data_IF_024759043104
#
_entry.id   IF_024759043104
#
_cell.length_a   1.000
_cell.length_b   1.000
_cell.length_c   1.000
_cell.angle_alpha   90.00
_cell.angle_beta   90.00
_cell.angle_gamma   90.00
#
_symmetry.space_group_name_H-M   'P 1'
#
loop_
_entity.id
_entity.type
_entity.pdbx_description
1 polymer ?
#
# COMPACT_ATOMS: atom_id res chain seq x y z
N UNK A 1 -8.52 57.04 -41.46
CA UNK A 1 -7.22 58.43 -41.41
C UNK A 1 -7.46 58.80 -39.91
N UNK A 2 -6.86 58.50 -38.67
CA UNK A 2 -5.21 58.75 -38.89
C UNK A 2 -4.29 57.95 -38.17
N UNK A 3 -3.26 57.41 -38.62
CA UNK A 3 -2.30 56.40 -38.17
C UNK A 3 -1.52 57.34 -36.53
N UNK A 4 -0.91 56.38 -35.92
CA UNK A 4 0.78 56.07 -35.15
C UNK A 4 0.54 55.67 -33.60
N UNK A 5 1.28 54.81 -33.92
CA UNK A 5 2.55 53.98 -33.09
C UNK A 5 3.79 54.83 -33.31
N UNK A 6 4.71 54.17 -32.51
CA UNK A 6 4.98 54.35 -31.05
C UNK A 6 6.07 54.57 -30.30
N UNK A 7 5.70 54.47 -28.69
CA UNK A 7 7.60 54.03 -28.58
C UNK A 7 7.62 53.61 -27.44
N UNK A 8 8.87 52.77 -27.44
CA UNK A 8 9.39 51.70 -26.25
C UNK A 8 9.79 52.59 -25.20
N UNK A 9 9.65 51.60 -23.96
CA UNK A 9 10.69 51.77 -23.01
C UNK A 9 10.59 50.61 -22.10
N UNK A 10 11.73 50.52 -21.82
CA UNK A 10 12.94 48.75 -21.61
C UNK A 10 12.38 48.74 -20.10
N UNK A 11 11.83 47.80 -19.41
CA UNK A 11 11.36 47.74 -17.93
C UNK A 11 11.73 46.16 -18.12
N UNK A 12 12.59 45.66 -17.15
CA UNK A 12 13.52 44.36 -17.09
C UNK A 12 12.34 43.33 -16.15
N UNK A 13 12.20 41.96 -16.78
CA UNK A 13 11.60 41.00 -16.39
C UNK A 13 12.38 40.67 -14.95
N UNK A 14 11.86 40.42 -14.04
CA UNK A 14 12.91 39.79 -12.38
C UNK A 14 12.24 37.77 -12.53
N UNK A 15 13.30 37.22 -13.62
CA UNK A 15 13.85 36.06 -13.30
C UNK A 15 13.99 35.47 -12.03
N UNK A 16 13.34 35.22 -11.47
CA UNK A 16 13.41 34.36 -10.26
C UNK A 16 12.33 33.14 -10.36
N UNK A 17 12.78 31.69 -11.06
CA UNK A 17 12.76 30.46 -10.90
C UNK A 17 13.42 30.01 -10.38
N UNK A 18 12.78 30.01 -8.33
CA UNK A 18 12.56 29.31 -7.21
C UNK A 18 12.69 27.94 -7.64
N UNK A 19 14.08 27.42 -7.88
CA UNK A 19 14.08 25.67 -8.42
C UNK A 19 13.87 25.26 -6.86
N UNK A 20 12.76 24.67 -6.96
CA UNK A 20 12.74 23.70 -5.57
C UNK A 20 13.47 22.49 -5.80
N UNK A 21 13.92 22.02 -4.17
CA UNK A 21 14.42 20.73 -4.14
C UNK A 21 14.78 19.61 -5.13
N UNK A 22 15.54 19.19 -5.75
CA UNK A 22 15.68 18.06 -6.78
C UNK A 22 14.98 16.66 -5.87
N UNK A 23 14.23 16.43 -6.48
CA UNK A 23 13.44 15.26 -5.53
C UNK A 23 13.90 14.25 -6.01
N UNK A 24 15.22 14.07 -5.18
CA UNK A 24 15.19 12.52 -5.46
C UNK A 24 14.64 10.78 -5.61
N UNK A 25 14.68 11.07 -6.80
CA UNK A 25 14.44 9.20 -7.32
C UNK A 25 14.76 8.63 -6.38
N UNK A 26 14.26 7.91 -4.91
CA UNK A 26 14.50 6.91 -4.78
C UNK A 26 14.34 5.27 -5.54
N UNK A 27 15.05 4.11 -5.43
CA UNK A 27 14.65 3.03 -6.50
C UNK A 27 14.67 1.52 -5.56
N UNK A 28 13.06 1.27 -5.77
CA UNK A 28 13.06 0.65 -4.97
C UNK A 28 13.51 -1.10 -4.55
N UNK A 29 13.95 -2.06 -4.00
CA UNK A 29 14.53 -3.20 -3.42
C UNK A 29 13.75 -4.44 -3.64
N UNK A 30 14.62 -5.58 -3.97
CA UNK A 30 13.87 -6.72 -3.07
C UNK A 30 14.87 -7.38 -2.08
N UNK A 31 13.92 -8.01 -1.02
CA UNK A 31 14.68 -8.49 0.26
C UNK A 31 15.24 -10.22 -0.40
N UNK A 32 16.68 -10.10 -0.50
CA UNK A 32 17.10 -11.50 -0.86
C UNK A 32 17.57 -11.76 0.40
N UNK A 33 17.67 -13.11 1.09
CA UNK A 33 18.65 -14.08 1.39
C UNK A 33 19.99 -13.78 1.75
N UNK A 34 20.56 -13.69 2.93
CA UNK A 34 21.54 -14.02 3.25
C UNK A 34 22.33 -15.23 2.85
N UNK A 35 22.83 -15.29 1.27
CA UNK A 35 23.17 -16.61 1.11
C UNK A 35 24.50 -16.72 1.71
N UNK A 36 25.36 -17.78 2.77
CA UNK A 36 26.17 -18.47 3.27
C UNK A 36 26.50 -19.04 1.84
N UNK A 37 27.70 -18.29 1.65
CA UNK A 37 28.73 -18.54 0.61
C UNK A 37 29.39 -19.64 0.06
N UNK A 38 29.07 -20.39 -0.91
CA UNK A 38 30.28 -21.29 -1.78
C UNK A 38 30.30 -20.89 -2.91
N UNK A 39 31.02 -20.96 -3.99
CA UNK A 39 31.74 -20.50 -5.26
C UNK A 39 31.68 -21.58 -5.75
N UNK A 40 31.13 -21.48 -6.94
CA UNK A 40 31.50 -22.32 -8.29
C UNK A 40 30.31 -21.62 -9.49
N UNK A 41 31.15 -20.87 -10.93
CA UNK A 41 30.50 -20.55 -11.54
C UNK A 41 30.13 -20.84 -12.92
N UNK A 42 29.38 -19.99 -13.84
CA UNK A 42 29.58 -20.04 -15.14
C UNK A 42 28.57 -19.06 -15.54
N UNK A 43 28.95 -18.26 -16.54
CA UNK A 43 28.68 -16.98 -17.42
C UNK A 43 27.90 -17.45 -18.39
N UNK A 44 26.74 -16.77 -18.03
CA UNK A 44 25.71 -16.39 -19.48
C UNK A 44 25.31 -15.09 -19.51
N UNK A 45 25.06 -14.73 -20.83
CA UNK A 45 25.36 -13.67 -21.26
C UNK A 45 24.20 -13.15 -22.22
N UNK A 46 23.22 -12.74 -21.64
CA UNK A 46 21.67 -12.44 -21.96
C UNK A 46 20.95 -11.25 -21.02
N UNK A 47 20.88 -10.01 -22.00
CA UNK A 47 19.60 -9.57 -22.16
C UNK A 47 19.73 -8.79 -20.64
N UNK A 48 19.99 -7.08 -20.53
CA UNK A 48 19.88 -6.32 -19.50
C UNK A 48 19.02 -5.51 -19.86
N UNK A 49 17.59 -6.16 -19.00
CA UNK A 49 16.57 -5.63 -18.83
C UNK A 49 16.87 -5.12 -17.33
N UNK A 50 17.07 -3.78 -17.11
CA UNK A 50 17.69 -2.57 -16.17
C UNK A 50 16.14 -2.86 -14.62
N UNK A 51 16.33 -4.67 -14.32
CA UNK A 51 15.12 -3.87 -12.93
C UNK A 51 15.86 -3.19 -12.06
N UNK A 52 15.80 -2.58 -11.86
CA UNK A 52 16.49 -1.33 -10.74
C UNK A 52 16.20 -1.75 -9.62
N UNK A 53 16.01 -2.78 -8.72
CA UNK A 53 16.08 -3.17 -7.36
C UNK A 53 17.11 -3.07 -6.18
N UNK A 54 17.13 -1.76 -5.81
CA UNK A 54 18.42 -1.81 -4.94
C UNK A 54 18.01 -2.15 -3.23
N UNK A 55 18.94 -2.79 -2.53
CA UNK A 55 18.72 -3.25 -1.42
C UNK A 55 17.91 -2.22 -0.13
N UNK A 56 17.37 -2.23 0.55
CA UNK A 56 16.85 -1.92 1.87
C UNK A 56 18.27 -1.70 2.65
N UNK A 57 17.99 -0.12 2.72
CA UNK A 57 19.07 0.59 3.93
C UNK A 57 18.93 0.19 5.25
N UNK A 58 19.94 0.85 6.02
CA UNK A 58 19.32 1.11 7.06
C UNK A 58 18.43 1.77 8.13
N UNK A 59 18.37 3.27 7.44
CA UNK A 59 17.33 4.24 7.33
C UNK A 59 16.26 3.28 7.14
N UNK A 60 16.12 2.11 6.87
CA UNK A 60 14.46 1.73 6.67
C UNK A 60 13.80 1.08 7.65
N UNK A 61 14.88 0.45 8.50
CA UNK A 61 14.53 -0.17 9.88
C UNK A 61 14.92 0.78 10.99
N UNK A 62 14.85 2.12 11.14
CA UNK A 62 14.46 3.48 12.07
C UNK A 62 13.48 3.14 12.23
N UNK A 63 12.71 2.36 13.56
CA UNK A 63 11.51 2.54 14.09
C UNK A 63 11.84 3.75 15.61
N UNK A 64 10.69 4.84 15.01
CA UNK A 64 9.48 5.44 16.33
C UNK A 64 9.46 4.33 17.64
N UNK A 65 9.81 5.15 18.31
CA UNK A 65 9.28 4.28 19.72
C UNK A 65 8.28 4.85 20.69
N UNK A 66 7.17 4.46 21.03
CA UNK A 66 6.15 5.02 21.88
C UNK A 66 5.72 4.14 22.83
N UNK A 67 5.81 3.98 23.97
CA UNK A 67 5.05 3.76 25.01
C UNK A 67 5.11 1.64 25.03
N UNK A 68 6.15 1.74 24.43
CA UNK A 68 7.17 0.57 24.38
C UNK A 68 6.56 -0.57 22.95
N UNK A 69 5.88 0.51 21.98
CA UNK A 69 5.48 0.20 20.73
C UNK A 69 6.37 0.82 19.92
N UNK A 70 6.79 -0.15 18.54
CA UNK A 70 7.26 0.77 17.44
C UNK A 70 6.19 1.18 16.31
N UNK A 71 6.55 1.90 15.58
CA UNK A 71 6.01 2.67 14.21
C UNK A 71 6.90 3.26 12.85
N UNK A 72 6.66 3.17 12.01
CA UNK A 72 7.27 3.53 11.10
C UNK A 72 7.74 4.65 11.27
N UNK A 73 9.16 5.77 10.73
CA UNK A 73 9.48 6.79 10.81
C UNK A 73 9.02 7.63 9.11
N UNK A 74 8.95 7.24 8.39
CA UNK A 74 9.03 7.76 7.13
C UNK A 74 7.53 7.44 5.95
N UNK A 75 6.52 7.23 7.47
CA UNK A 75 4.87 8.06 7.14
C UNK A 75 4.18 8.16 8.12
N UNK A 76 3.10 9.00 8.07
CA UNK A 76 2.28 9.25 9.33
C UNK A 76 0.91 8.09 8.94
N UNK A 77 1.72 6.77 9.99
CA UNK A 77 0.81 6.14 9.73
C UNK A 77 0.95 5.62 11.18
N UNK A 78 -0.42 5.20 12.25
CA UNK A 78 -0.92 5.28 13.48
C UNK A 78 -0.62 4.10 13.73
N UNK A 79 -0.93 3.14 13.10
CA UNK A 79 -0.77 1.61 13.76
C UNK A 79 0.76 1.09 13.79
N UNK A 80 1.11 0.33 15.13
CA UNK A 80 2.34 -0.39 15.96
C UNK A 80 2.47 -1.12 14.60
N UNK A 81 4.15 -1.82 14.51
CA UNK A 81 4.65 -2.51 13.54
C UNK A 81 6.03 -3.66 14.06
N UNK A 82 5.45 -3.55 15.96
CA UNK A 82 5.96 -4.69 16.47
C UNK A 82 5.37 -6.05 16.40
N UNK A 83 6.06 -6.87 16.87
CA UNK A 83 5.69 -8.20 16.79
C UNK A 83 4.35 -8.40 17.56
N UNK A 84 3.78 -7.84 18.73
CA UNK A 84 2.54 -7.90 19.05
C UNK A 84 1.46 -7.71 17.74
N UNK A 85 1.88 -6.29 16.92
CA UNK A 85 0.44 -5.76 15.88
C UNK A 85 0.90 -7.28 15.05
N UNK A 86 1.66 -8.06 14.66
CA UNK A 86 2.11 -8.84 13.57
C UNK A 86 0.94 -9.81 13.90
N UNK A 87 1.24 -10.35 15.35
CA UNK A 87 0.39 -11.80 15.52
C UNK A 87 -0.96 -11.39 15.62
N UNK A 88 -1.51 -9.86 15.83
CA UNK A 88 -2.76 -9.40 15.68
C UNK A 88 -3.05 -9.35 14.58
N UNK A 89 -2.42 -9.02 12.95
CA UNK A 89 -2.73 -9.18 12.15
C UNK A 89 -2.95 -10.58 11.35
N UNK A 90 -2.27 -11.52 12.15
CA UNK A 90 -2.24 -12.96 11.67
C UNK A 90 -3.26 -13.48 12.24
N UNK A 91 -3.60 -13.19 13.29
CA UNK A 91 -5.13 -13.43 14.09
C UNK A 91 -6.29 -13.22 13.37
N UNK A 92 -5.85 -11.76 12.88
CA UNK A 92 -7.29 -11.21 12.12
C UNK A 92 -7.23 -12.07 10.47
N UNK A 93 -6.51 -12.37 9.50
CA UNK A 93 -6.32 -13.26 8.84
C UNK A 93 -6.81 -14.31 8.90
N UNK A 94 -6.69 -15.15 10.12
CA UNK A 94 -7.40 -16.28 10.46
C UNK A 94 -8.70 -16.18 10.91
N UNK A 95 -9.34 -15.42 11.19
CA UNK A 95 -10.45 -14.81 11.60
C UNK A 95 -10.99 -14.53 10.11
N UNK A 96 -11.00 -13.97 9.61
CA UNK A 96 -11.58 -13.33 8.13
C UNK A 96 -11.80 -14.60 7.29
N UNK A 97 -10.56 -15.31 7.69
CA UNK A 97 -10.60 -17.03 6.08
C UNK A 97 -11.62 -17.21 6.82
N UNK A 98 -11.67 -17.60 8.40
CA UNK A 98 -12.97 -18.43 9.09
C UNK A 98 -14.07 -18.00 7.96
N UNK A 99 -14.30 -16.83 8.63
CA UNK A 99 -15.67 -15.70 8.44
C UNK A 99 -16.03 -16.15 6.88
N UNK A 100 -15.34 -16.11 5.80
CA UNK A 100 -15.54 -16.20 4.28
C UNK A 100 -15.54 -17.86 3.92
N UNK A 101 -15.97 -18.62 4.78
CA UNK A 101 -15.84 -20.12 4.57
C UNK A 101 -14.17 -20.37 4.18
N UNK A 102 -13.30 -20.22 4.20
CA UNK A 102 -11.92 -20.01 4.31
C UNK A 102 -11.62 -19.74 3.00
N UNK A 103 -12.31 -18.73 2.29
CA UNK A 103 -11.92 -17.84 0.92
C UNK A 103 -11.09 -17.13 1.47
N UNK A 104 -9.94 -16.71 0.51
CA UNK A 104 -8.78 -15.57 0.61
C UNK A 104 -10.02 -14.42 -0.22
N UNK A 105 -10.41 -14.48 -0.80
CA UNK A 105 -11.02 -13.47 -1.70
C UNK A 105 -12.69 -14.21 -2.37
N UNK A 106 -13.05 -12.55 -2.61
CA UNK A 106 -15.31 -13.20 -3.22
C UNK A 106 -14.89 -12.61 -4.72
N UNK A 107 -14.03 -12.26 -5.39
CA UNK A 107 -14.27 -11.83 -6.92
C UNK A 107 -14.11 -13.19 -7.69
N UNK A 108 -14.92 -13.40 -9.21
CA UNK A 108 -14.82 -14.85 -9.32
C UNK A 108 -14.09 -14.48 -10.32
N UNK A 109 -12.43 -14.26 -10.22
CA UNK A 109 -10.98 -14.35 -10.87
C UNK A 109 -10.74 -15.35 -11.58
N UNK A 110 -11.50 -16.68 -11.04
CA UNK A 110 -11.35 -18.25 -11.63
C UNK A 110 -9.15 -18.30 -11.92
N UNK A 111 -9.08 -19.64 -12.21
CA UNK A 111 -8.27 -20.06 -12.11
C UNK A 111 -6.85 -19.56 -13.45
N UNK A 112 -7.17 -18.50 -13.94
CA UNK A 112 -5.78 -18.01 -14.86
C UNK A 112 -4.47 -17.63 -14.29
N UNK A 113 -3.72 -17.62 -15.07
CA UNK A 113 -2.25 -16.86 -14.47
C UNK A 113 -2.71 -15.44 -13.99
N UNK A 114 -2.74 -14.65 -12.62
CA UNK A 114 -2.94 -13.72 -12.70
C UNK A 114 -1.76 -12.84 -11.91
N UNK A 115 -1.79 -11.41 -12.32
CA UNK A 115 -0.88 -10.50 -11.75
C UNK A 115 -1.56 -9.40 -10.48
N UNK A 116 -0.94 -10.39 -9.34
CA UNK A 116 -1.66 -10.02 -7.89
C UNK A 116 -1.00 -8.51 -7.54
N UNK A 117 -1.99 -8.11 -6.80
CA UNK A 117 -1.68 -6.24 -6.27
C UNK A 117 -2.35 -6.94 -4.48
N UNK A 118 -1.45 -6.61 -3.48
CA UNK A 118 -1.75 -6.61 -2.53
C UNK A 118 -1.46 -5.34 -1.64
N UNK A 119 -2.50 -4.89 -1.98
CA UNK A 119 -2.56 -3.06 -1.36
C UNK A 119 -2.45 -3.05 0.37
N UNK A 120 -1.11 -2.75 1.31
CA UNK A 120 -1.14 -2.82 2.38
C UNK A 120 -1.24 -3.94 3.43
N UNK A 121 -0.35 -4.75 2.92
CA UNK A 121 -0.08 -6.21 2.70
C UNK A 121 0.13 -7.03 4.13
N UNK A 122 1.09 -5.94 5.00
CA UNK A 122 1.02 -5.89 6.39
C UNK A 122 2.12 -7.39 6.49
N UNK A 123 2.04 -8.06 7.39
CA UNK A 123 2.94 -9.79 7.02
C UNK A 123 2.81 -10.32 6.10
N UNK A 124 2.03 -10.07 5.19
CA UNK A 124 2.37 -10.76 3.95
C UNK A 124 1.60 -11.70 4.06
N UNK A 125 0.91 -12.28 4.99
CA UNK A 125 0.35 -13.49 4.91
C UNK A 125 -0.63 -13.75 3.96
N UNK A 126 -1.49 -13.23 3.90
CA UNK A 126 -2.82 -13.15 2.29
C UNK A 126 -2.02 -13.26 0.84
N UNK A 127 -1.14 -12.49 0.78
CA UNK A 127 0.02 -12.45 -0.43
C UNK A 127 0.38 -14.10 -0.40
N UNK A 128 0.99 -13.94 0.70
CA UNK A 128 1.73 -15.66 0.88
C UNK A 128 0.62 -16.80 0.29
N UNK A 129 -0.42 -16.79 0.91
CA UNK A 129 -1.46 -17.90 0.95
C UNK A 129 -2.09 -17.94 -0.04
N UNK A 130 -2.47 -16.39 -0.93
CA UNK A 130 -2.42 -16.83 -2.61
C UNK A 130 -1.77 -17.11 -3.06
N UNK A 131 -0.59 -16.99 -2.95
CA UNK A 131 0.35 -17.52 -3.88
C UNK A 131 0.57 -19.12 -3.83
N UNK A 132 0.77 -19.70 -2.56
CA UNK A 132 0.57 -20.57 -2.91
C UNK A 132 -0.77 -21.18 -3.36
N UNK A 133 -2.05 -20.72 -3.08
CA UNK A 133 -2.93 -21.58 -3.43
C UNK A 133 -3.16 -21.29 -5.12
N UNK A 134 -2.19 -19.80 -6.04
CA UNK A 134 -2.72 -19.79 -7.06
C UNK A 134 -0.84 -20.12 -7.55
N UNK A 135 0.07 -21.35 -7.62
CA UNK A 135 1.34 -21.30 -8.29
C UNK A 135 1.54 -20.72 -9.33
N UNK A 136 0.58 -20.21 -10.09
CA UNK A 136 0.80 -19.50 -11.79
C UNK A 136 0.75 -17.92 -11.10
N UNK A 137 0.68 -17.53 -10.51
CA UNK A 137 -0.27 -15.96 -10.14
C UNK A 137 1.39 -15.32 -10.17
N UNK A 138 1.57 -14.35 -10.54
CA UNK A 138 2.72 -13.45 -9.61
C UNK A 138 2.10 -12.36 -8.61
N UNK A 139 1.97 -12.08 -7.74
CA UNK A 139 1.92 -12.01 -6.29
C UNK A 139 2.71 -10.78 -6.04
N UNK A 140 2.56 -9.17 -5.94
CA UNK A 140 3.27 -8.20 -5.60
C UNK A 140 2.24 -7.66 -4.29
N UNK A 141 2.98 -7.95 -2.93
CA UNK A 141 2.47 -7.27 -1.63
C UNK A 141 2.93 -5.80 -1.52
N UNK A 142 2.06 -4.83 -0.69
CA UNK A 142 2.78 -3.66 -0.90
C UNK A 142 2.95 -3.29 0.69
N UNK A 143 3.97 -2.50 1.32
CA UNK A 143 3.42 -2.20 2.71
C UNK A 143 4.56 -1.04 2.91
N UNK A 144 4.03 0.30 4.27
CA UNK A 144 5.10 0.87 4.23
C UNK A 144 6.39 0.02 5.58
N UNK A 145 6.14 -0.86 5.62
CA UNK A 145 6.68 -1.55 6.71
C UNK A 145 7.07 -2.65 6.38
N UNK A 146 8.75 -3.10 6.64
CA UNK A 146 9.42 -4.15 6.23
C UNK A 146 9.08 -5.05 7.27
N UNK A 147 7.91 -5.78 7.64
CA UNK A 147 7.73 -6.63 8.64
C UNK A 147 7.35 -8.19 8.29
N UNK A 148 7.43 -8.05 6.53
CA UNK A 148 7.23 -9.55 5.98
C UNK A 148 8.26 -10.21 6.04
N UNK A 149 7.86 -11.75 6.04
CA UNK A 149 8.74 -12.57 6.29
C UNK A 149 10.36 -12.32 5.20
N UNK A 150 11.41 -13.54 5.19
CA UNK A 150 11.89 -13.46 4.72
C UNK A 150 11.71 -14.72 3.41
N UNK A 151 11.29 -15.41 3.98
CA UNK A 151 11.03 -16.91 3.26
C UNK A 151 9.42 -16.74 2.65
N UNK A 152 9.31 -16.75 1.52
CA UNK A 152 7.81 -16.12 0.48
C UNK A 152 7.96 -17.68 -0.37
N UNK A 153 7.25 -17.58 -1.10
CA UNK A 153 6.95 -18.27 -2.34
C UNK A 153 7.57 -17.75 -3.45
N UNK A 154 8.30 -18.44 -4.13
CA UNK A 154 8.48 -18.03 -5.71
C UNK A 154 8.16 -17.09 -6.39
N UNK A 155 6.89 -17.20 -6.61
CA UNK A 155 5.62 -16.53 -6.86
C UNK A 155 4.98 -15.14 -5.99
N UNK A 156 5.86 -14.65 -5.06
CA UNK A 156 5.35 -13.99 -3.83
C UNK A 156 6.47 -12.86 -3.71
N UNK A 157 6.07 -11.80 -3.86
CA UNK A 157 7.41 -10.63 -3.82
C UNK A 157 6.66 -9.36 -2.77
N UNK A 158 7.15 -8.89 -2.32
CA UNK A 158 7.17 -7.79 -1.60
C UNK A 158 7.88 -6.27 -1.82
N UNK A 159 7.40 -5.47 -1.52
CA UNK A 159 7.69 -4.03 -1.96
C UNK A 159 7.26 -2.90 -0.87
N UNK A 160 8.62 -2.24 -0.46
CA UNK A 160 8.53 -1.20 0.66
C UNK A 160 7.87 0.18 0.11
N UNK A 161 6.72 0.49 -0.07
CA UNK A 161 6.48 1.57 -0.91
C UNK A 161 5.13 1.91 -0.23
N UNK A 162 4.61 3.46 -0.28
CA UNK A 162 3.59 4.26 -0.12
C UNK A 162 2.86 4.53 -1.31
N UNK A 163 1.41 3.50 -0.73
CA UNK A 163 0.36 2.99 -2.03
C UNK A 163 -0.15 4.40 -2.27
N UNK A 164 -0.20 5.35 -1.90
CA UNK A 164 -0.62 7.01 -1.85
C UNK A 164 0.43 7.69 -2.61
N UNK A 165 1.80 7.54 -3.06
CA UNK A 165 2.34 7.73 -3.83
C UNK A 165 1.65 7.75 -5.65
N UNK A 166 1.83 8.31 -6.98
CA UNK A 166 1.89 7.60 -7.93
C UNK A 166 2.11 6.31 -8.05
N UNK A 167 1.55 5.76 -8.61
CA UNK A 167 1.80 3.86 -8.83
C UNK A 167 2.64 4.25 -10.43
N UNK A 168 3.57 3.24 -10.12
CA UNK A 168 4.75 3.39 -11.21
C UNK A 168 4.89 1.79 -11.92
N UNK A 169 3.71 1.32 -12.09
CA UNK A 169 3.05 0.22 -12.90
C UNK A 169 2.65 0.59 -14.40
N UNK A 170 2.57 -0.71 -14.93
CA UNK A 170 2.15 -0.11 -16.46
C UNK A 170 0.63 0.21 -16.40
N UNK A 171 0.12 0.98 -17.07
CA UNK A 171 -1.88 0.85 -16.87
C UNK A 171 -1.97 -0.08 -17.54
N UNK A 172 -3.08 -0.87 -16.82
CA UNK A 172 -4.22 -1.84 -17.01
C UNK A 172 -2.57 -3.18 -16.59
N UNK A 173 -1.96 -3.15 -15.80
CA UNK A 173 -1.27 -4.26 -15.79
C UNK A 173 -1.37 -5.62 -14.60
N UNK A 174 -2.00 -5.01 -13.51
CA UNK A 174 -2.30 -6.28 -12.84
C UNK A 174 -4.46 -6.89 -12.84
N UNK A 175 -4.02 -8.28 -13.01
CA UNK A 175 -5.46 -8.66 -13.06
C UNK A 175 -6.27 -8.70 -12.15
N UNK A 176 -5.95 -8.57 -10.63
CA UNK A 176 -6.75 -8.44 -9.86
C UNK A 176 -5.95 -7.37 -8.76
N UNK A 177 -6.73 -6.71 -8.16
CA UNK A 177 -6.19 -6.01 -6.80
C UNK A 177 -6.79 -6.09 -5.93
N UNK A 178 -6.11 -6.64 -4.71
CA UNK A 178 -7.02 -6.84 -3.34
C UNK A 178 -6.48 -5.77 -2.14
N UNK A 179 -7.52 -5.27 -1.52
CA UNK A 179 -7.32 -4.16 0.18
C UNK A 179 -7.78 -5.18 0.92
N UNK A 180 -7.20 -5.17 2.33
CA UNK A 180 -8.35 -5.20 3.48
C UNK A 180 -7.19 -4.46 4.65
N UNK A 181 -8.68 -3.85 5.21
CA UNK A 181 -8.11 -3.22 6.43
C UNK A 181 -7.57 -2.12 6.35
N UNK A 182 -7.51 -1.19 5.64
CA UNK A 182 -6.89 -0.28 5.24
C UNK A 182 -7.93 0.83 5.37
N UNK A 183 -8.73 0.20 6.48
CA UNK A 183 -9.19 1.75 7.38
C UNK A 183 -8.63 3.17 7.75
N UNK A 184 -8.41 3.83 7.98
CA UNK A 184 -8.12 4.84 8.60
C UNK A 184 -6.37 5.44 8.35
N UNK A 185 -5.85 4.87 6.82
CA UNK A 185 -4.58 4.06 6.68
C UNK A 185 -4.33 5.12 5.21
N UNK A 186 -5.08 5.36 4.32
CA UNK A 186 -5.63 6.42 3.34
C UNK A 186 -6.11 7.15 3.31
N UNK A 187 -5.48 8.46 2.91
CA UNK A 187 -6.13 10.19 3.32
C UNK A 187 -7.03 10.22 1.81
N UNK A 188 -6.59 9.66 0.81
CA UNK A 188 -7.34 9.83 -0.14
C UNK A 188 -7.87 8.64 -0.80
N UNK A 189 -8.66 8.36 -0.65
CA UNK A 189 -9.48 6.75 -1.28
C UNK A 189 -9.99 7.22 -2.51
N UNK A 190 -10.70 7.82 -3.24
CA UNK A 190 -11.13 8.35 -4.72
C UNK A 190 -10.07 8.73 -5.47
N UNK A 191 -9.05 8.92 -4.79
CA UNK A 191 -7.73 8.88 -5.99
C UNK A 191 -7.04 7.59 -5.59
N UNK A 192 -7.19 6.76 -4.10
CA UNK A 192 -6.68 5.62 -4.39
C UNK A 192 -7.28 4.34 -5.26
N UNK A 193 -8.49 4.83 -5.46
CA UNK A 193 -9.74 4.03 -6.60
C UNK A 193 -9.15 4.61 -7.82
N UNK A 194 -8.70 5.96 -8.55
CA UNK A 194 -8.13 6.25 -9.48
C UNK A 194 -7.33 5.02 -9.96
N UNK A 195 -6.31 5.18 -9.11
CA UNK A 195 -4.62 5.19 -9.43
C UNK A 195 -5.16 2.94 -9.62
N UNK A 196 -5.97 2.10 -8.64
CA UNK A 196 -6.47 1.15 -8.57
C UNK A 196 -7.08 0.79 -10.16
N UNK A 197 -7.80 1.88 -10.31
CA UNK A 197 -8.63 1.87 -12.08
C UNK A 197 -7.66 1.89 -13.46
N UNK A 198 -6.55 2.28 -12.87
CA UNK A 198 -5.74 2.78 -14.14
C UNK A 198 -5.12 1.17 -14.76
N UNK A 199 -4.87 1.08 -13.26
CA UNK A 199 -3.33 0.15 -13.54
C UNK A 199 -4.24 -1.45 -13.52
N UNK A 200 -5.21 -1.74 -13.63
CA UNK A 200 -6.72 -2.58 -13.81
C UNK A 200 -6.60 -3.18 -15.40
N UNK A 201 -6.46 -4.28 -15.50
CA UNK A 201 -6.73 -4.42 -16.72
C UNK A 201 -8.52 -4.48 -16.98
N UNK A 202 -8.76 -4.41 -18.02
CA UNK A 202 -10.40 -4.62 -18.39
C UNK A 202 -11.06 -5.80 -18.48
N UNK A 203 -11.50 -5.60 -16.99
CA UNK A 203 -12.28 -7.09 -16.99
C UNK A 203 -11.59 -7.86 -15.65
N UNK A 204 -10.62 -6.92 -14.93
CA UNK A 204 -10.56 -7.24 -13.67
C UNK A 204 -10.95 -6.91 -12.65
N UNK A 205 -10.19 -7.49 -11.35
CA UNK A 205 -11.47 -7.42 -10.45
C UNK A 205 -10.55 -6.36 -8.82
N UNK A 206 -11.22 -5.26 -8.52
CA UNK A 206 -10.84 -4.65 -7.57
C UNK A 206 -11.58 -4.94 -6.41
N UNK A 207 -10.94 -5.55 -5.11
CA UNK A 207 -11.59 -6.24 -3.96
C UNK A 207 -11.51 -5.12 -3.17
N UNK A 208 -12.41 -4.92 -2.16
CA UNK A 208 -11.82 -4.33 -0.81
C UNK A 208 -12.90 -4.97 -0.03
N UNK A 209 -12.15 -5.05 1.22
CA UNK A 209 -12.32 -5.58 2.80
C UNK A 209 -12.28 -4.81 3.66
N UNK A 210 -13.10 -4.13 4.09
CA UNK A 210 -12.73 -2.70 5.37
C UNK A 210 -14.16 -2.92 6.05
N UNK A 211 -13.62 -2.94 7.19
CA UNK A 211 -14.87 -2.53 8.28
C UNK A 211 -15.23 -0.81 8.58
N UNK A 212 -16.66 -0.71 8.87
CA UNK A 212 -17.41 0.44 8.94
C UNK A 212 -16.52 1.04 10.62
N UNK A 213 -16.10 1.92 10.83
CA UNK A 213 -15.65 2.79 12.20
C UNK A 213 -17.14 2.84 13.29
N UNK A 214 -17.80 3.03 12.17
CA UNK A 214 -19.29 3.48 12.74
C UNK A 214 -20.60 1.72 12.58
N UNK A 215 -20.30 1.59 13.84
CA UNK A 215 -20.95 -0.09 14.02
C UNK A 215 -22.55 0.26 14.21
N UNK A 216 -23.09 -0.43 13.59
CA UNK A 216 -24.70 -0.17 13.44
C UNK A 216 -25.23 -2.19 14.01
N UNK A 217 -26.49 -1.81 14.81
CA UNK A 217 -26.85 -2.92 15.09
C UNK A 217 -28.31 -2.89 14.12
N UNK A 218 -28.43 -4.21 13.28
CA UNK A 218 -29.80 -5.09 12.85
C UNK A 218 -30.58 -4.88 13.45
N UNK A 219 -31.02 -4.65 14.99
CA UNK A 219 -31.64 -5.45 15.86
C UNK A 219 -32.29 -3.79 16.39
N UNK A 220 -31.33 -2.88 16.49
CA UNK A 220 -31.62 -1.37 17.29
C UNK A 220 -30.86 -0.48 16.23
N UNK A 221 -30.45 -0.82 15.04
CA UNK A 221 -30.49 0.62 14.03
C UNK A 221 -29.71 1.78 14.75
N UNK A 222 -30.20 3.15 14.57
CA UNK A 222 -29.68 4.04 14.80
C UNK A 222 -30.34 4.44 16.53
N UNK A 223 -31.11 3.56 17.09
CA UNK A 223 -31.56 3.59 18.47
C UNK A 223 -30.37 2.87 19.44
N UNK A 224 -29.17 2.74 19.03
CA UNK A 224 -27.87 2.43 19.98
C UNK A 224 -27.85 4.10 20.27
N UNK A 225 -27.84 3.69 21.81
CA UNK A 225 -27.68 4.90 22.74
C UNK A 225 -26.11 5.62 22.42
N UNK A 226 -26.13 7.02 22.48
CA UNK A 226 -25.06 7.40 22.38
C UNK A 226 -23.97 7.39 23.10
N UNK A 227 -24.08 7.02 24.53
CA UNK A 227 -23.30 6.33 25.42
C UNK A 227 -22.38 4.87 25.19
N UNK A 228 -23.14 4.41 23.95
CA UNK A 228 -22.85 2.73 23.54
C UNK A 228 -21.77 2.70 23.62
N UNK A 229 -20.90 1.71 23.71
CA UNK A 229 -19.01 1.60 23.49
C UNK A 229 -18.93 1.79 22.07
N UNK A 230 -19.86 1.31 20.70
CA UNK A 230 -19.48 1.44 19.17
C UNK A 230 -20.01 2.59 19.04
N UNK A 231 -21.01 4.01 19.17
CA UNK A 231 -20.89 5.30 18.74
C UNK A 231 -19.97 5.69 19.46
N UNK A 232 -19.51 5.81 20.74
CA UNK A 232 -18.52 6.36 21.24
C UNK A 232 -16.90 6.03 20.60
N UNK A 233 -16.85 5.15 20.36
CA UNK A 233 -15.68 4.11 19.31
C UNK A 233 -15.26 5.51 18.30
N UNK A 234 -16.53 5.03 17.57
CA UNK A 234 -16.68 6.36 16.47
C UNK A 234 -16.58 7.96 16.63
N UNK A 235 -16.64 8.20 17.29
CA UNK A 235 -17.17 9.31 18.16
C UNK A 235 -15.70 9.96 18.17
N UNK A 236 -14.70 8.94 18.54
CA UNK A 236 -13.31 8.85 18.77
C UNK A 236 -12.89 9.15 17.87
N UNK A 237 -13.37 7.83 16.95
CA UNK A 237 -12.10 7.56 15.82
C UNK A 237 -11.99 8.66 14.91
N UNK A 238 -13.12 8.95 14.29
CA UNK A 238 -13.32 10.03 12.89
C UNK A 238 -12.31 10.97 13.69
N UNK A 239 -12.26 11.80 14.80
CA UNK A 239 -11.86 13.10 14.48
C UNK A 239 -10.28 13.11 14.96
N UNK A 240 -9.91 11.65 15.65
CA UNK A 240 -8.67 10.92 15.43
C UNK A 240 -7.93 10.77 14.13
N UNK A 241 -8.85 10.13 13.24
CA UNK A 241 -7.96 10.10 11.61
C UNK A 241 -8.30 11.71 10.96
N UNK A 242 -8.60 12.27 11.28
CA UNK A 242 -8.83 13.70 10.73
C UNK A 242 -7.89 14.39 11.26
N UNK A 243 -7.69 14.65 12.28
CA UNK A 243 -6.16 15.17 12.71
C UNK A 243 -4.97 14.53 12.21
N UNK A 244 -5.01 13.01 11.88
CA UNK A 244 -3.92 12.70 11.57
C UNK A 244 -3.89 12.77 10.04
N UNK A 245 -4.40 13.23 9.05
CA UNK A 245 -5.03 13.76 8.04
C UNK A 245 -5.13 12.21 6.84
N UNK A 246 -6.05 11.28 7.49
CA UNK A 246 -6.41 10.24 7.03
C UNK A 246 -8.05 10.21 7.39
N UNK A 247 -8.62 9.56 6.49
CA UNK A 247 -10.07 9.58 6.15
C UNK A 247 -11.05 8.17 6.58
N UNK A 248 -11.61 8.42 7.51
CA UNK A 248 -12.42 6.76 8.22
C UNK A 248 -14.12 6.92 7.42
N UNK A 249 -14.17 8.02 6.61
CA UNK A 249 -15.71 8.39 5.95
C UNK A 249 -14.79 8.26 4.33
#
# INVERSE_FOLDING_TARGET
MATNAPSTANGQAPTNVDTGPTVDTIVAAPVNAVEDGDDDGFTDTGSATTSSTASLTESVTEYRRLHGRTYTQKTDYWGPNDEKQNEALDLNHYWQTLFLEHKLFLAPIGNKSHKVLDLGTGTGIWAIDFADEFPSADVTGVDISPIQPSWTPPNCKFQIDDIERPWTWPVGFFDFIHVRNLEGSVSDWPRMYEQAFEHLQPGGWFEIKEFDFQIHSQKFGDSLDKDHIFTRWADVMFPALERLGKTGK
#
